data_IF_402890007208
#
_entry.id   IF_402890007208
#
_cell.length_a   1.000
_cell.length_b   1.000
_cell.length_c   1.000
_cell.angle_alpha   90.00
_cell.angle_beta   90.00
_cell.angle_gamma   90.00
#
_symmetry.space_group_name_H-M   'P 1'
#
loop_
_entity.id
_entity.type
_entity.pdbx_description
1 polymer ?
#
# COMPACT_ATOMS: atom_id res chain seq x y z
N UNK A 1 7.44 -4.38 24.93
CA UNK A 1 6.31 -4.83 24.14
C UNK A 1 6.53 -3.48 23.12
N UNK A 2 6.38 -2.06 23.71
CA UNK A 2 6.13 -0.94 22.61
C UNK A 2 7.22 -1.08 21.57
N UNK A 3 8.39 -1.47 21.97
CA UNK A 3 9.79 -1.05 20.79
C UNK A 3 9.58 -2.30 20.09
N UNK A 4 8.33 -3.59 20.36
CA UNK A 4 8.29 -4.78 18.98
C UNK A 4 6.99 -3.98 17.94
N UNK A 5 6.21 -3.24 18.94
CA UNK A 5 5.25 -3.02 17.57
C UNK A 5 5.87 -2.01 16.89
N UNK A 6 6.78 -0.82 17.24
CA UNK A 6 7.68 -0.12 16.93
C UNK A 6 8.45 -0.88 15.24
N UNK A 7 9.38 -2.18 15.41
CA UNK A 7 10.22 -2.56 14.88
C UNK A 7 8.99 -3.38 13.86
N UNK A 8 7.61 -3.94 13.93
CA UNK A 8 6.95 -4.86 13.03
C UNK A 8 6.44 -3.64 12.24
N UNK A 9 6.18 -2.60 12.94
CA UNK A 9 5.20 -1.29 12.13
C UNK A 9 6.67 -0.91 10.75
N UNK A 10 7.66 -0.50 11.10
CA UNK A 10 8.75 0.05 10.52
C UNK A 10 9.17 -1.13 9.42
N UNK A 11 9.36 -2.51 10.05
CA UNK A 11 9.08 -3.66 8.59
C UNK A 11 8.10 -3.65 7.63
N UNK A 12 6.95 -3.72 8.43
CA UNK A 12 5.62 -3.61 7.43
C UNK A 12 5.61 -2.52 6.43
N UNK A 13 5.77 -1.21 6.91
CA UNK A 13 6.06 -0.16 5.93
C UNK A 13 7.27 0.24 4.62
N UNK A 14 8.01 -0.71 5.28
CA UNK A 14 9.11 -1.40 4.04
C UNK A 14 8.87 -2.10 3.27
N UNK A 15 8.42 -3.27 4.01
CA UNK A 15 7.88 -4.16 2.63
C UNK A 15 7.18 -3.42 1.74
N UNK A 16 5.98 -2.90 2.25
CA UNK A 16 5.44 -2.43 0.93
C UNK A 16 6.16 -1.30 0.19
N UNK A 17 7.17 -0.68 0.62
CA UNK A 17 7.17 0.07 -0.34
C UNK A 17 8.17 -0.90 -1.31
N UNK A 18 9.07 -1.65 -0.85
CA UNK A 18 9.63 -2.71 -2.18
C UNK A 18 8.76 -3.30 -2.83
N UNK A 19 7.51 -3.73 -2.20
CA UNK A 19 6.33 -4.42 -2.90
C UNK A 19 6.56 -2.85 -4.38
N UNK A 20 6.19 -2.25 -3.99
CA UNK A 20 5.60 -1.01 -4.51
C UNK A 20 6.51 -0.47 -5.61
N UNK A 21 8.25 -0.94 -5.03
CA UNK A 21 9.31 -0.65 -6.27
C UNK A 21 9.20 -1.83 -7.28
N UNK A 22 9.06 -3.16 -6.81
CA UNK A 22 8.81 -4.01 -8.10
C UNK A 22 7.90 -3.99 -8.70
N UNK A 23 6.69 -3.32 -8.47
CA UNK A 23 5.74 -3.41 -8.91
C UNK A 23 5.32 -2.51 -10.17
N UNK A 24 5.72 -1.15 -9.68
CA UNK A 24 6.44 -0.30 -10.31
C UNK A 24 6.72 -0.27 -11.86
N UNK A 25 7.75 -0.96 -12.74
CA UNK A 25 7.91 -1.17 -14.03
C UNK A 25 6.98 -1.68 -15.01
N UNK A 26 6.27 -2.28 -13.81
CA UNK A 26 5.18 -3.56 -14.70
C UNK A 26 4.28 -2.53 -15.08
N UNK A 27 3.50 -1.43 -14.15
CA UNK A 27 2.31 -0.99 -14.06
C UNK A 27 2.74 0.23 -15.33
N UNK A 28 4.21 1.05 -15.06
CA UNK A 28 4.61 2.05 -15.77
C UNK A 28 4.80 1.66 -17.58
N UNK A 29 4.78 0.35 -17.77
CA UNK A 29 4.93 0.01 -19.52
C UNK A 29 3.30 -0.61 -19.47
N UNK A 30 2.63 -1.15 -18.86
CA UNK A 30 1.15 -1.54 -18.61
C UNK A 30 0.44 0.34 -18.78
N UNK A 31 0.54 1.62 -18.35
CA UNK A 31 0.20 2.76 -18.52
C UNK A 31 0.68 3.15 -19.67
N UNK A 32 2.01 3.27 -20.09
CA UNK A 32 2.52 4.15 -21.08
C UNK A 32 3.29 2.93 -22.51
N UNK A 33 3.01 2.09 -22.87
CA UNK A 33 2.89 1.65 -23.68
C UNK A 33 2.18 1.92 -24.93
N UNK A 34 2.74 2.57 -25.41
CA UNK A 34 1.04 3.00 -26.75
C UNK A 34 1.18 2.05 -27.58
N UNK A 35 1.53 0.94 -28.38
CA UNK A 35 1.39 0.31 -29.35
C UNK A 35 0.06 -1.02 -28.89
N UNK A 36 0.19 -1.07 -27.68
CA UNK A 36 -0.79 -1.94 -26.98
C UNK A 36 -2.34 -1.20 -27.27
N UNK A 37 -2.19 0.01 -26.99
CA UNK A 37 -3.22 1.15 -26.77
C UNK A 37 -4.17 1.98 -27.89
N UNK A 38 -3.30 1.69 -29.16
CA UNK A 38 -3.61 2.55 -30.60
C UNK A 38 -4.89 1.82 -30.60
N UNK A 39 -5.26 0.93 -30.54
CA UNK A 39 -6.33 0.01 -31.06
C UNK A 39 -7.55 -0.62 -29.64
N UNK A 40 -6.78 0.11 -28.54
CA UNK A 40 -7.90 -0.54 -27.59
C UNK A 40 -9.17 0.38 -27.62
N UNK A 41 -10.13 -0.71 -27.00
CA UNK A 41 -11.42 -0.13 -26.55
C UNK A 41 -12.08 0.74 -25.91
N UNK A 42 -12.86 2.16 -25.57
CA UNK A 42 -12.75 3.20 -24.60
C UNK A 42 -12.45 2.48 -23.13
N UNK A 43 -13.48 1.19 -23.13
CA UNK A 43 -13.63 0.60 -21.84
C UNK A 43 -12.45 -0.07 -21.14
N UNK A 44 -11.23 -0.88 -22.09
CA UNK A 44 -9.77 -1.01 -21.95
C UNK A 44 -9.21 0.24 -21.05
N UNK A 45 -9.08 1.34 -21.76
CA UNK A 45 -8.51 2.23 -21.62
C UNK A 45 -8.92 2.74 -20.60
N UNK A 46 -10.00 3.26 -19.89
CA UNK A 46 -10.54 3.08 -18.41
C UNK A 46 -9.95 2.03 -17.38
N UNK A 47 -10.37 0.65 -17.78
CA UNK A 47 -9.69 0.17 -16.77
C UNK A 47 -8.11 -0.08 -16.69
N UNK A 48 -7.13 0.37 -17.87
CA UNK A 48 -5.63 0.94 -17.40
C UNK A 48 -5.47 1.76 -16.31
N UNK A 49 -6.18 2.91 -17.00
CA UNK A 49 -6.14 4.56 -16.18
C UNK A 49 -6.92 3.87 -14.52
N UNK A 50 -7.70 3.46 -14.41
CA UNK A 50 -7.78 3.04 -13.40
C UNK A 50 -6.76 2.17 -12.46
N UNK A 51 -6.14 1.10 -13.30
CA UNK A 51 -5.35 0.53 -12.53
C UNK A 51 -4.46 0.70 -12.10
N UNK A 52 -3.61 1.59 -13.10
CA UNK A 52 -2.71 2.51 -12.48
C UNK A 52 -2.91 3.40 -11.30
N UNK A 53 -3.88 4.24 -11.49
CA UNK A 53 -4.71 5.20 -10.39
C UNK A 53 -4.45 3.97 -8.90
N UNK A 54 -5.50 3.02 -9.03
CA UNK A 54 -5.42 2.08 -7.87
C UNK A 54 -4.08 1.86 -7.62
N UNK A 55 -2.98 1.41 -8.16
CA UNK A 55 -1.75 0.84 -8.00
C UNK A 55 -1.10 1.89 -7.29
N UNK A 56 -1.02 3.50 -7.76
CA UNK A 56 -0.52 4.49 -7.13
C UNK A 56 -1.08 5.06 -5.64
N UNK A 57 -2.40 4.67 -5.64
CA UNK A 57 -2.71 5.07 -3.95
C UNK A 57 -2.71 3.76 -3.35
N UNK A 58 -2.71 2.33 -3.83
CA UNK A 58 -2.18 1.22 -2.77
C UNK A 58 -1.63 1.47 -1.80
N UNK A 59 -0.32 2.02 -2.29
CA UNK A 59 0.95 1.81 -1.13
C UNK A 59 0.37 2.65 0.47
N UNK A 60 -0.38 4.29 -0.33
CA UNK A 60 -1.25 5.01 1.06
C UNK A 60 -1.87 4.29 1.66
N UNK A 61 -3.06 3.16 1.52
CA UNK A 61 -3.91 2.98 1.92
C UNK A 61 -3.20 1.76 2.86
N UNK A 62 -2.13 1.32 2.39
CA UNK A 62 -1.66 -0.01 3.50
C UNK A 62 -1.18 0.59 4.35
N UNK A 63 -0.51 1.94 4.44
CA UNK A 63 0.63 2.50 5.39
C UNK A 63 -0.50 3.24 6.47
N UNK A 64 -1.74 3.34 6.00
CA UNK A 64 -2.63 4.36 6.96
C UNK A 64 -3.34 2.53 7.68
N UNK A 65 -3.47 1.32 7.01
CA UNK A 65 -4.08 0.16 7.73
C UNK A 65 -2.43 0.27 8.92
N UNK A 66 -1.24 0.28 8.48
CA UNK A 66 -0.48 -0.29 9.19
C UNK A 66 -0.38 0.84 10.72
N UNK A 67 -0.58 2.17 9.96
CA UNK A 67 -0.62 3.02 11.01
C UNK A 67 -1.17 2.96 12.07
N UNK A 68 -3.00 2.49 12.08
CA UNK A 68 -4.44 2.42 12.46
C UNK A 68 -3.71 1.05 13.44
N UNK A 69 -3.79 -0.25 12.81
CA UNK A 69 -3.21 -0.71 13.81
C UNK A 69 -2.09 -1.02 14.68
N UNK A 70 -0.79 -0.67 14.22
CA UNK A 70 0.11 0.14 15.47
C UNK A 70 -0.59 0.97 16.48
N UNK A 71 -1.63 1.89 16.19
CA UNK A 71 -2.00 2.73 17.18
C UNK A 71 -3.34 1.93 17.90
N UNK A 72 -3.98 1.11 17.47
CA UNK A 72 -4.78 0.33 18.33
C UNK A 72 -3.79 -0.84 18.96
N UNK A 73 -2.46 -1.52 19.25
CA UNK A 73 -1.56 -2.37 19.72
C UNK A 73 -1.54 -2.15 20.53
N UNK A 74 -0.88 -0.22 20.67
CA UNK A 74 -0.32 0.34 21.42
C UNK A 74 -1.60 0.56 22.79
N UNK A 75 -2.31 1.51 22.23
CA UNK A 75 -3.50 1.64 23.17
C UNK A 75 -4.20 0.13 24.01
N UNK A 76 -4.35 -0.86 23.20
CA UNK A 76 -4.55 -1.87 24.30
C UNK A 76 -3.68 -2.34 25.43
N UNK A 77 -2.65 -1.62 25.25
CA UNK A 77 -1.90 -1.74 26.32
C UNK A 77 -1.86 -0.97 27.72
N UNK A 78 -2.49 0.05 27.53
CA UNK A 78 -2.40 1.03 28.46
C UNK A 78 -3.40 1.20 29.25
N UNK A 79 -4.54 0.51 28.66
CA UNK A 79 -6.08 -0.21 29.36
C UNK A 79 -5.66 -1.52 30.31
N UNK A 80 -4.43 -2.51 30.20
CA UNK A 80 -4.77 -3.38 30.53
C UNK A 80 -3.57 -2.73 32.11
N UNK A 81 -2.46 -2.07 31.96
CA UNK A 81 -1.85 -1.71 32.61
C UNK A 81 -2.81 -1.04 33.59
N UNK A 82 -3.82 -0.51 33.60
CA UNK A 82 -4.15 0.37 34.35
C UNK A 82 -5.17 0.11 35.12
N UNK A 83 -5.59 -1.42 35.00
CA UNK A 83 -6.49 -2.53 35.77
C UNK A 83 -5.68 -3.23 36.48
N UNK A 84 -4.72 -3.50 36.43
CA UNK A 84 -3.91 -4.63 36.94
C UNK A 84 -3.28 -4.19 38.07
#
# INVERSE_FOLDING_TARGET
MAINIIIRTVIAIFSIGLGFMIGMPIMYELAYNASWWDNANSQSLVLRDNLYSIFMLMPLILISVVVLWAYMAATRKTVYDEYA
#
